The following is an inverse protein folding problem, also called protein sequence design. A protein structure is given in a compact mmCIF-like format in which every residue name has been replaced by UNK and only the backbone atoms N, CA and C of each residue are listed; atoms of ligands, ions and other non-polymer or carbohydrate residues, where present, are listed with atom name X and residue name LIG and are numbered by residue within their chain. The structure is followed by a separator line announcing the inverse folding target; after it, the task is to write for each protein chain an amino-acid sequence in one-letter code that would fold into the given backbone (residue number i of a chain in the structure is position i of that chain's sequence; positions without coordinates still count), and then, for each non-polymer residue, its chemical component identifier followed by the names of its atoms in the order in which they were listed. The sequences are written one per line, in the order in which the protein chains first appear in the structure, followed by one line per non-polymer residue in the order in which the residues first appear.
data_IF_702013727112
#
_entry.id   IF_702013727112
#
_cell.length_a   1.000
_cell.length_b   1.000
_cell.length_c   1.000
_cell.angle_alpha   90.00
_cell.angle_beta   90.00
_cell.angle_gamma   90.00
#
_symmetry.space_group_name_H-M   'P 1'
#
loop_
_entity.id
_entity.type
_entity.pdbx_description
1 polymer ?
#
# COMPACT_ATOMS: atom_id res chain seq x y z
N UNK A 1 -2.50 -20.13 -8.90
CA UNK A 1 -2.15 -19.09 -8.63
C UNK A 1 -2.62 -18.43 -7.89
N UNK A 2 -1.93 -17.50 -6.71
CA UNK A 2 -2.56 -17.00 -5.23
C UNK A 2 -2.56 -15.43 -5.87
N UNK A 3 -3.45 -14.47 -5.20
CA UNK A 3 -3.61 -13.57 -5.59
C UNK A 3 -3.82 -12.20 -4.45
N UNK A 4 -3.40 -11.00 -4.96
CA UNK A 4 -3.32 -10.55 -3.87
C UNK A 4 -4.85 -9.85 -4.00
N UNK A 5 -5.54 -9.46 -2.40
CA UNK A 5 -6.56 -9.30 -1.83
C UNK A 5 -7.09 -8.13 -1.35
N UNK A 6 -6.38 -7.28 -1.19
CA UNK A 6 -5.95 -6.00 -0.88
C UNK A 6 -4.87 -5.56 -1.11
N UNK A 7 -5.11 -4.07 -1.38
CA UNK A 7 -3.93 -2.64 -0.75
C UNK A 7 -4.45 -2.93 0.80
N UNK A 8 -3.18 -3.91 1.79
CA UNK A 8 -3.30 -3.62 3.15
C UNK A 8 -3.06 -2.37 4.02
N UNK A 9 -2.34 -2.06 3.89
CA UNK A 9 -1.82 -1.21 4.76
C UNK A 9 -0.46 -0.45 3.85
N UNK A 10 0.18 0.91 4.28
CA UNK A 10 1.28 1.44 3.56
C UNK A 10 2.10 2.42 4.62
N UNK A 11 3.63 1.77 4.53
CA UNK A 11 4.21 3.23 5.40
C UNK A 11 4.53 4.41 4.89
N UNK A 12 4.76 5.47 5.21
CA UNK A 12 5.57 6.57 4.86
C UNK A 12 6.31 7.16 5.78
N UNK A 13 7.41 7.74 4.86
CA UNK A 13 8.43 8.40 6.02
C UNK A 13 8.73 9.91 5.99
N UNK A 14 8.28 10.44 6.99
CA UNK A 14 7.39 12.16 7.04
C UNK A 14 9.06 13.27 8.15
N UNK A 15 9.47 14.18 7.33
CA UNK A 15 9.92 15.26 8.24
C UNK A 15 9.61 15.95 9.39
N UNK A 16 7.86 16.01 9.05
CA UNK A 16 7.24 16.84 10.26
C UNK A 16 6.35 16.03 10.57
N UNK A 17 6.26 15.31 11.95
CA UNK A 17 5.51 14.40 12.07
C UNK A 17 4.37 14.73 12.83
N UNK A 18 4.69 16.17 13.54
CA UNK A 18 3.32 17.01 14.48
C UNK A 18 2.51 17.48 13.74
N UNK A 19 2.54 17.84 12.24
CA UNK A 19 1.83 18.33 10.89
C UNK A 19 1.36 17.23 10.65
N UNK A 20 1.56 16.19 10.27
CA UNK A 20 0.84 15.08 9.82
C UNK A 20 -0.57 14.30 10.79
N UNK A 21 0.23 14.50 12.26
CA UNK A 21 -0.95 14.07 13.29
C UNK A 21 -1.94 15.01 13.04
N UNK A 22 -1.56 16.48 13.13
CA UNK A 22 -2.86 17.25 13.12
C UNK A 22 -3.37 17.02 10.94
N UNK A 23 -2.79 17.33 10.47
CA UNK A 23 -3.42 16.66 9.06
C UNK A 23 -4.38 15.90 9.04
N UNK A 24 -3.81 14.32 9.37
CA UNK A 24 -4.70 13.34 9.05
C UNK A 24 -5.37 13.39 10.06
N UNK A 25 -5.35 13.78 11.23
CA UNK A 25 -6.92 13.86 12.33
C UNK A 25 -7.18 14.59 12.09
N UNK A 26 -7.32 16.39 12.02
CA UNK A 26 -8.42 17.16 11.74
C UNK A 26 -8.90 17.54 10.49
N UNK A 27 -7.80 17.09 9.43
CA UNK A 27 -8.55 17.86 7.72
C UNK A 27 -9.02 16.64 7.55
N UNK A 28 -8.07 15.07 7.35
CA UNK A 28 -8.33 13.56 6.58
C UNK A 28 -9.76 13.33 7.66
N UNK A 29 -9.38 12.76 9.24
CA UNK A 29 -10.43 12.30 9.99
C UNK A 29 -9.87 10.62 10.38
N UNK A 30 -8.68 10.40 10.17
CA UNK A 30 -8.25 9.48 10.44
C UNK A 30 -8.33 9.28 12.18
N UNK A 31 -7.74 8.18 12.79
CA UNK A 31 -7.54 7.85 14.42
C UNK A 31 -6.05 7.96 14.12
N UNK A 32 -5.33 8.64 15.00
CA UNK A 32 -4.03 8.49 15.60
C UNK A 32 -3.68 8.02 16.70
N UNK A 33 -3.06 6.72 16.29
CA UNK A 33 -2.40 5.87 17.44
C UNK A 33 -1.55 6.17 17.47
N UNK A 34 -0.90 5.98 19.29
CA UNK A 34 0.51 6.28 19.22
C UNK A 34 0.89 4.81 20.56
N UNK A 35 1.75 3.81 19.80
CA UNK A 35 1.89 2.81 21.12
C UNK A 35 2.91 3.57 21.86
N UNK A 36 3.93 4.49 22.05
CA UNK A 36 4.89 5.11 22.41
C UNK A 36 6.12 4.50 21.51
N UNK A 37 6.15 3.93 20.59
CA UNK A 37 7.36 3.40 19.94
C UNK A 37 8.63 4.59 20.11
N UNK A 38 8.00 5.73 19.84
CA UNK A 38 9.16 7.07 19.79
C UNK A 38 9.79 7.01 18.50
N UNK A 39 9.85 6.53 17.40
CA UNK A 39 9.99 6.08 15.82
C UNK A 39 8.90 6.53 15.18
N UNK A 40 7.48 6.26 15.53
CA UNK A 40 6.47 6.10 14.57
C UNK A 40 5.39 6.39 15.30
N UNK A 41 4.14 6.83 14.37
CA UNK A 41 2.70 6.46 15.10
C UNK A 41 1.80 5.81 13.81
N UNK A 42 0.86 5.77 14.61
CA UNK A 42 0.07 4.80 13.40
C UNK A 42 -1.22 5.42 13.17
N UNK A 43 -1.98 5.20 11.86
CA UNK A 43 -3.30 5.97 11.74
C UNK A 43 -4.20 4.81 11.09
N UNK A 44 -5.32 4.95 11.83
CA UNK A 44 -6.67 3.91 11.58
C UNK A 44 -7.96 4.44 10.84
N UNK A 45 -8.06 3.64 10.40
CA UNK A 45 -9.52 4.01 9.67
C UNK A 45 -10.53 3.46 9.77
N UNK A 46 -10.27 2.28 10.37
CA UNK A 46 -11.17 1.11 10.27
C UNK A 46 -10.51 0.17 11.87
N UNK A 47 -11.14 -1.33 11.89
CA UNK A 47 -11.06 -2.11 12.72
C UNK A 47 -9.30 -2.56 13.28
N UNK A 48 -8.92 -2.19 11.96
CA UNK A 48 -7.02 -3.02 12.18
C UNK A 48 -6.68 -2.43 12.77
N UNK A 49 -5.67 -2.61 13.49
CA UNK A 49 -4.62 -2.20 14.20
C UNK A 49 -3.88 -0.54 13.42
N UNK A 50 -4.03 -0.80 12.26
CA UNK A 50 -3.36 0.60 11.48
C UNK A 50 -3.53 0.09 10.16
N UNK A 51 -4.00 0.93 9.56
CA UNK A 51 -3.96 1.20 7.92
C UNK A 51 -2.52 1.84 7.36
N UNK A 52 -1.99 2.60 7.99
CA UNK A 52 -1.08 3.48 7.66
C UNK A 52 0.22 3.55 8.81
N UNK A 53 1.31 3.30 8.75
CA UNK A 53 1.86 3.45 9.38
C UNK A 53 2.92 4.72 8.64
N UNK A 54 3.17 6.10 10.19
CA UNK A 54 3.65 7.12 9.82
C UNK A 54 5.10 6.92 10.75
N UNK A 55 6.24 6.71 10.02
CA UNK A 55 8.07 6.85 10.73
C UNK A 55 8.03 8.33 10.14
N UNK A 56 8.78 8.89 11.74
CA UNK A 56 9.51 10.19 12.01
C UNK A 56 10.95 9.77 11.61
N UNK A 57 11.27 11.35 11.16
CA UNK A 57 12.49 11.56 10.04
C UNK A 57 12.37 10.62 8.84
N UNK A 58 11.59 10.78 8.07
CA UNK A 58 11.72 10.04 6.53
C UNK A 58 11.99 11.08 5.69
N UNK A 59 11.81 11.31 4.60
CA UNK A 59 11.90 11.96 3.42
C UNK A 59 10.79 12.43 2.86
N UNK A 60 9.70 12.59 3.52
CA UNK A 60 8.36 12.84 2.61
C UNK A 60 7.99 11.56 1.92
N UNK A 61 8.30 10.60 1.65
CA UNK A 61 7.86 9.37 0.48
C UNK A 61 7.07 8.36 1.12
N UNK A 62 6.97 7.03 0.05
CA UNK A 62 7.05 6.12 0.46
C UNK A 62 7.95 5.08 1.09
N UNK A 63 7.76 4.65 2.31
CA UNK A 63 8.99 3.73 2.83
C UNK A 63 8.60 2.23 2.36
N UNK A 64 7.03 1.96 2.07
CA UNK A 64 6.37 0.33 1.79
C UNK A 64 5.23 0.35 1.26
N UNK A 65 4.95 -0.55 0.71
CA UNK A 65 3.06 -0.76 0.44
C UNK A 65 3.01 -2.41 0.81
N UNK A 66 2.37 -2.45 1.28
CA UNK A 66 1.97 -3.90 1.82
C UNK A 66 0.54 -4.37 0.89
N UNK A 67 0.75 -5.87 0.28
CA UNK A 67 -0.45 -6.56 -0.21
C UNK A 67 -0.81 -7.60 0.57
N UNK A 68 -2.06 -7.83 0.93
CA UNK A 68 -2.20 -9.31 0.96
C UNK A 68 -2.67 -9.79 0.43
N UNK A 69 -2.66 -11.56 1.18
CA UNK A 69 -3.15 -12.33 0.51
C UNK A 69 -3.98 -13.39 1.81
N UNK A 70 -5.31 -13.84 0.77
CA UNK A 70 -5.69 -14.51 1.90
C UNK A 70 -5.49 -15.44 3.21
N UNK A 71 -4.51 -16.31 3.26
CA UNK A 71 -3.79 -16.99 4.19
C UNK A 71 -2.37 -17.33 3.60
N UNK A 72 -2.11 -18.46 4.85
CA UNK A 72 -0.79 -19.10 4.70
C UNK A 72 -0.40 -19.81 2.89
N UNK A 73 -1.55 -20.33 2.34
CA UNK A 73 -1.37 -21.24 1.74
C UNK A 73 -1.24 -20.08 -0.12
N UNK A 74 -2.19 -18.85 0.09
CA UNK A 74 -1.49 -18.60 -0.95
C UNK A 74 -0.29 -17.36 -0.58
N UNK A 75 0.31 -17.56 0.53
CA UNK A 75 1.44 -16.87 1.06
C UNK A 75 2.50 -17.67 0.80
N UNK A 76 2.83 -19.22 0.93
CA UNK A 76 3.48 -19.82 0.57
C UNK A 76 3.25 -20.06 -1.20
N UNK A 77 2.27 -19.71 -1.61
CA UNK A 77 2.02 -20.14 -3.11
C UNK A 77 2.95 -18.89 -3.98
N UNK A 78 2.64 -17.43 -3.43
CA UNK A 78 3.46 -16.59 -3.72
C UNK A 78 4.69 -16.58 -3.77
N UNK A 79 5.46 -17.01 -2.96
CA UNK A 79 7.10 -16.98 -2.80
C UNK A 79 7.43 -17.65 -4.08
N UNK A 80 6.21 -19.13 -4.61
CA UNK A 80 6.89 -19.86 -5.46
C UNK A 80 6.73 -19.09 -6.95
N UNK A 81 5.31 -18.08 -6.93
CA UNK A 81 5.56 -17.10 -7.98
C UNK A 81 6.36 -15.52 -8.10
N UNK A 82 7.22 -15.37 -7.02
CA UNK A 82 8.08 -14.60 -6.86
C UNK A 82 9.55 -15.21 -7.51
N UNK A 83 9.91 -16.30 -7.01
CA UNK A 83 10.78 -17.10 -7.68
C UNK A 83 10.92 -17.67 -8.90
N UNK A 84 9.60 -18.00 -9.22
CA UNK A 84 9.21 -18.29 -10.56
C UNK A 84 9.07 -17.23 -11.69
N UNK A 85 9.51 -15.88 -11.52
CA UNK A 85 9.31 -14.53 -11.80
C UNK A 85 11.19 -13.83 -11.79
N UNK A 86 11.71 -14.59 -11.18
CA UNK A 86 12.71 -14.34 -10.81
C UNK A 86 13.04 -13.42 -9.98
N UNK A 87 12.36 -13.24 -9.03
CA UNK A 87 12.08 -11.66 -8.10
C UNK A 87 13.13 -11.69 -7.04
N UNK A 88 14.18 -11.28 -6.56
CA UNK A 88 14.67 -11.25 -5.39
C UNK A 88 13.53 -11.00 -4.25
N UNK A 89 13.38 -11.75 -2.91
CA UNK A 89 12.69 -11.30 -2.38
C UNK A 89 13.43 -12.32 -0.56
N UNK A 90 12.79 -11.31 0.31
CA UNK A 90 13.13 -12.18 2.15
C UNK A 90 12.24 -11.78 2.53
N UNK A 91 11.74 -13.29 3.17
CA UNK A 91 11.25 -13.74 4.35
C UNK A 91 11.37 -12.83 5.29
N UNK A 92 10.51 -11.76 5.89
CA UNK A 92 10.99 -11.33 7.04
C UNK A 92 10.85 -12.33 8.80
N UNK A 93 11.83 -11.56 9.26
CA UNK A 93 12.01 -12.28 10.89
C UNK A 93 11.08 -12.20 11.55
N UNK A 94 11.02 -12.96 12.83
CA UNK A 94 10.08 -12.63 13.97
C UNK A 94 9.71 -11.30 14.46
N UNK A 95 10.79 -10.11 14.22
CA UNK A 95 10.60 -8.83 15.24
C UNK A 95 9.88 -7.97 13.56
N UNK A 96 10.43 -8.08 12.85
CA UNK A 96 9.81 -7.48 11.46
C UNK A 96 8.56 -8.01 11.45
N UNK A 97 7.91 -9.13 11.81
CA UNK A 97 6.59 -9.66 11.50
C UNK A 97 5.74 -8.99 12.82
N UNK A 98 6.29 -8.80 14.15
CA UNK A 98 5.69 -8.22 15.37
C UNK A 98 5.45 -6.88 14.60
N UNK A 99 6.63 -6.03 14.19
CA UNK A 99 6.87 -4.84 13.72
C UNK A 99 5.67 -3.86 12.74
N UNK A 100 5.19 -5.12 11.93
CA UNK A 100 4.26 -5.06 10.64
C UNK A 100 2.87 -5.44 11.39
N UNK A 101 3.01 -5.94 12.47
CA UNK A 101 1.69 -6.54 13.08
C UNK A 101 1.13 -7.65 12.63
N UNK A 102 1.54 -8.87 11.68
CA UNK A 102 1.03 -9.91 10.50
C UNK A 102 1.46 -10.60 11.09
N UNK A 103 0.75 -12.36 10.45
CA UNK A 103 1.78 -13.64 10.87
C UNK A 103 2.65 -13.32 9.85
N UNK A 104 2.63 -13.45 8.35
CA UNK A 104 3.37 -13.70 8.22
C UNK A 104 3.81 -12.57 6.64
N UNK A 105 5.44 -12.55 6.70
CA UNK A 105 5.70 -11.02 5.82
C UNK A 105 6.74 -11.79 4.88
N UNK A 106 6.63 -11.06 3.90
CA UNK A 106 7.68 -11.07 2.43
C UNK A 106 8.35 -9.79 2.34
N UNK A 107 9.24 -9.29 2.02
CA UNK A 107 9.50 -8.11 1.12
C UNK A 107 10.82 -8.07 0.07
N UNK A 108 10.36 -6.92 -0.88
CA UNK A 108 10.70 -7.21 -2.08
C UNK A 108 10.73 -5.98 -2.73
N UNK A 109 11.39 -5.48 -4.08
CA UNK A 109 10.84 -4.44 -4.58
C UNK A 109 10.26 -4.73 -6.10
N UNK A 110 9.25 -3.95 -6.23
CA UNK A 110 8.79 -3.99 -7.67
C UNK A 110 9.67 -3.69 -8.92
N UNK A 111 9.28 -3.51 -10.32
CA UNK A 111 9.81 -3.43 -11.17
C UNK A 111 10.30 -1.87 -11.31
N UNK A 112 9.74 -0.83 -10.37
CA UNK A 112 10.13 0.35 -10.41
C UNK A 112 10.68 0.79 -9.20
N UNK A 113 11.64 -0.49 -8.26
CA UNK A 113 12.28 -0.16 -7.15
C UNK A 113 11.43 0.27 -5.78
N UNK A 114 10.18 0.06 -5.58
CA UNK A 114 9.25 0.33 -4.70
C UNK A 114 9.26 -0.67 -3.61
N UNK A 115 9.52 -0.36 -2.50
CA UNK A 115 9.24 -1.50 -1.76
C UNK A 115 8.09 -1.61 -1.24
N UNK A 116 7.77 -3.31 -1.60
CA UNK A 116 6.97 -3.82 -2.14
C UNK A 116 6.63 -5.49 -0.73
N UNK A 117 5.57 -5.17 -0.55
CA UNK A 117 5.38 -6.17 0.92
C UNK A 117 4.28 -7.22 0.50
N UNK A 118 4.26 -8.28 1.15
CA UNK A 118 3.45 -9.51 0.73
C UNK A 118 2.89 -10.39 1.90
N UNK A 119 1.86 -10.07 2.92
CA UNK A 119 1.55 -10.55 3.99
C UNK A 119 0.11 -11.14 3.99
N UNK A 120 -0.26 -12.16 5.24
CA UNK A 120 -1.66 -12.48 5.44
C UNK A 120 -1.67 -12.23 6.90
N UNK A 121 -2.64 -12.13 7.68
CA UNK A 121 -3.28 -12.49 9.13
C UNK A 121 -2.86 -11.26 9.70
N UNK A 122 -3.08 -9.63 9.10
CA UNK A 122 -3.36 -8.96 9.74
C UNK A 122 -3.74 -8.73 11.06
N UNK A 123 -3.37 -7.95 12.42
CA UNK A 123 -3.91 -7.65 13.65
C UNK A 123 -5.30 -6.61 13.29
N UNK A 124 -6.28 -7.14 13.78
CA UNK A 124 -7.65 -6.63 13.98
C UNK A 124 -7.67 -6.92 15.34
N UNK A 125 -8.68 -4.83 15.64
CA UNK A 125 -8.91 -4.93 16.86
C UNK A 125 -10.14 -4.44 17.68
N UNK A 126 -11.10 -5.65 17.26
CA UNK A 126 -12.91 -5.87 17.05
C UNK A 126 -13.55 -5.38 18.38
N UNK A 127 -12.60 -5.21 19.37
CA UNK A 127 -13.23 -4.96 20.52
C UNK A 127 -12.56 -3.11 20.63
N UNK A 128 -11.69 -2.58 20.09
CA UNK A 128 -11.21 -1.49 20.16
C UNK A 128 -12.16 -0.23 18.81
N UNK A 129 -13.12 -0.01 18.55
CA UNK A 129 -13.60 0.47 17.18
C UNK A 129 -13.01 1.79 16.88
N UNK A 130 -12.97 2.15 16.06
CA UNK A 130 -12.42 2.86 15.01
C UNK A 130 -13.11 4.58 15.46
N UNK A 131 -11.93 5.48 16.67
CA UNK A 131 -12.67 6.80 17.44
C UNK A 131 -11.79 7.60 15.67
N UNK A 132 -12.82 8.83 14.79
CA UNK A 132 -12.63 9.03 14.15
C UNK A 132 -11.20 10.56 14.94
N UNK A 133 -10.14 11.26 14.39
CA UNK A 133 -9.75 12.27 14.91
C UNK A 133 -10.69 13.48 15.24
N UNK A 134 -11.86 13.83 14.37
CA UNK A 134 -12.53 14.77 14.22
C UNK A 134 -14.40 14.02 13.46
N UNK A 135 -15.15 14.94 14.14
CA UNK A 135 -16.63 14.87 13.79
C UNK A 135 -16.26 14.52 12.45
N UNK A 136 -17.53 13.03 11.95
CA UNK A 136 -17.59 12.57 10.51
C UNK A 136 -19.24 12.07 10.50
N UNK A 137 -19.48 12.43 9.46
CA UNK A 137 -20.73 11.52 9.32
C UNK A 137 -21.07 10.37 9.19
N UNK A 138 -20.00 9.93 8.44
CA UNK A 138 -20.19 8.78 8.13
C UNK A 138 -18.75 7.93 8.47
N UNK A 139 -18.00 6.69 7.76
CA UNK A 139 -16.66 6.36 7.85
C UNK A 139 -15.92 6.10 6.36
N UNK A 140 -14.87 5.67 6.74
CA UNK A 140 -13.98 5.39 5.60
C UNK A 140 -14.57 3.70 4.79
N UNK A 141 -14.35 3.74 3.71
CA UNK A 141 -14.99 2.83 2.89
C UNK A 141 -13.46 2.18 2.80
N UNK A 142 -12.89 1.03 4.18
CA UNK A 142 -12.59 0.25 3.84
C UNK A 142 -12.83 -1.35 3.33
N UNK A 143 -12.62 -2.48 4.62
CA UNK A 143 -13.88 -3.66 4.02
C UNK A 143 -12.58 -4.23 3.73
N UNK A 144 -13.25 -5.02 2.23
CA UNK A 144 -12.89 -5.58 1.17
C UNK A 144 -11.94 -4.68 -0.22
N UNK A 145 -12.67 -3.63 0.44
CA UNK A 145 -11.56 -2.76 -0.38
C UNK A 145 -10.43 -2.19 0.01
N UNK A 146 -9.51 -2.55 0.99
CA UNK A 146 -8.28 -2.48 1.60
C UNK A 146 -8.33 -0.66 1.66
N UNK A 147 -6.93 0.08 1.91
CA UNK A 147 -7.14 1.05 2.65
C UNK A 147 -7.50 2.09 1.66
N UNK A 148 -7.46 1.96 0.07
CA UNK A 148 -7.59 2.80 -0.95
C UNK A 148 -6.99 2.32 -1.84
N UNK A 149 -5.86 3.32 -3.03
CA UNK A 149 -5.33 3.25 -3.99
C UNK A 149 -4.24 4.10 -4.07
N UNK A 150 -3.41 4.26 -4.78
CA UNK A 150 -2.10 5.00 -4.92
C UNK A 150 -1.52 5.02 -6.40
N UNK A 151 -0.78 6.11 -6.87
CA UNK A 151 -0.09 5.47 -8.11
C UNK A 151 1.03 6.01 -7.57
N UNK A 152 1.39 4.60 -8.18
CA UNK A 152 3.37 4.75 -8.27
C UNK A 152 4.35 4.75 -9.34
N UNK A 153 5.64 5.19 -8.64
CA UNK A 153 6.50 5.34 -10.03
C UNK A 153 6.81 4.13 -10.80
N UNK A 154 6.64 4.09 -12.08
CA UNK A 154 7.49 3.12 -12.47
C UNK A 154 8.07 3.96 -14.12
N UNK A 155 9.56 3.21 -14.02
CA UNK A 155 10.24 3.56 -15.18
C UNK A 155 9.91 3.08 -16.73
N UNK A 156 9.36 2.27 -15.92
CA UNK A 156 8.91 0.93 -17.59
C UNK A 156 7.04 0.93 -17.17
N UNK A 157 6.28 1.12 -17.09
CA UNK A 157 4.99 0.30 -17.32
C UNK A 157 4.54 -0.48 -17.25
N UNK A 158 5.01 -1.13 -18.78
CA UNK A 158 4.66 -2.20 -19.27
C UNK A 158 5.04 -3.50 -18.60
N UNK A 159 6.51 -3.05 -17.92
CA UNK A 159 7.04 -4.38 -17.28
C UNK A 159 6.51 -4.32 -15.62
N UNK A 160 5.87 -3.46 -15.13
CA UNK A 160 5.18 -3.04 -14.05
C UNK A 160 3.78 -3.56 -14.56
N UNK A 161 3.01 -3.35 -15.17
CA UNK A 161 2.01 -3.98 -15.55
C UNK A 161 1.84 -5.56 -15.40
N UNK A 162 2.87 -5.83 -16.07
CA UNK A 162 3.22 -7.75 -16.04
C UNK A 162 3.43 -8.13 -15.03
N UNK A 163 4.72 -7.69 -13.81
CA UNK A 163 4.43 -7.83 -12.88
C UNK A 163 3.29 -7.80 -11.47
N UNK A 164 2.55 -7.00 -11.62
CA UNK A 164 0.87 -6.89 -10.94
C UNK A 164 0.46 -7.73 -11.17
N UNK A 165 0.16 -8.38 -12.63
CA UNK A 165 -0.98 -8.78 -13.56
C UNK A 165 -0.46 -10.21 -13.22
N UNK A 166 0.88 -10.56 -13.95
CA UNK A 166 1.10 -11.92 -13.97
C UNK A 166 1.50 -12.52 -12.74
N UNK A 167 1.84 -11.89 -11.44
CA UNK A 167 2.79 -12.81 -10.61
C UNK A 167 2.05 -12.08 -9.22
N UNK A 168 1.31 -10.95 -9.29
CA UNK A 168 0.34 -10.31 -8.12
C UNK A 168 -1.42 -11.02 -8.69
N UNK A 169 -1.21 -11.32 -9.34
CA UNK A 169 -2.68 -11.74 -10.01
C UNK A 169 -4.12 -10.37 -9.90
N UNK A 170 -3.29 -9.49 -10.24
CA UNK A 170 -3.97 -7.95 -10.20
C UNK A 170 -4.81 -8.43 -11.71
N UNK A 171 -5.77 -7.47 -12.01
CA UNK A 171 -6.35 -7.08 -13.27
C UNK A 171 -6.80 -5.87 -13.28
N UNK A 172 -6.47 -5.08 -14.80
CA UNK A 172 -6.76 -3.76 -15.02
C UNK A 172 -5.86 -3.31 -16.79
N UNK A 173 -5.95 -2.00 -17.09
CA UNK A 173 -5.47 -1.74 -18.25
C UNK A 173 -5.24 0.09 -18.36
N UNK A 174 -4.77 0.48 -19.33
CA UNK A 174 -5.25 1.86 -20.14
C UNK A 174 -6.54 2.31 -20.00
N UNK A 175 -6.78 3.30 -19.17
CA UNK A 175 -8.53 3.69 -18.36
C UNK A 175 -8.61 4.97 -19.32
N UNK A 176 -7.38 6.00 -19.28
CA UNK A 176 -7.91 7.16 -20.36
C UNK A 176 -6.44 7.20 -21.33
N UNK A 177 -6.58 8.40 -22.07
CA UNK A 177 -5.95 8.90 -22.79
C UNK A 177 -6.17 10.42 -22.82
N UNK A 178 -5.12 10.90 -21.52
CA UNK A 178 -5.07 12.08 -21.19
C UNK A 178 -3.90 13.08 -21.77
N UNK A 179 -4.68 14.86 -22.82
CA UNK A 179 -3.32 15.21 -23.39
C UNK A 179 -3.15 15.92 -22.49
N UNK A 180 -1.34 16.07 -22.58
CA UNK A 180 -0.34 16.80 -21.53
C UNK A 180 -0.56 18.21 -21.98
N UNK A 181 -1.22 19.00 -21.58
CA UNK A 181 -0.65 20.76 -21.57
C UNK A 181 0.40 20.66 -22.17
N UNK A 182 0.67 21.74 -22.95
CA UNK A 182 1.86 22.34 -23.76
C UNK A 182 2.75 21.40 -24.32
N UNK A 183 1.91 19.96 -24.81
CA UNK A 183 3.35 19.49 -25.28
C UNK A 183 2.06 18.55 -26.51
N UNK A 184 2.36 17.70 -27.60
CA UNK A 184 1.98 16.85 -28.39
C UNK A 184 1.53 15.17 -27.76
N UNK A 185 1.93 15.18 -26.39
CA UNK A 185 2.00 14.11 -25.74
C UNK A 185 0.73 13.86 -25.23
N UNK A 186 0.23 12.00 -25.29
CA UNK A 186 -0.67 12.00 -24.47
C UNK A 186 -0.43 10.68 -23.23
N UNK A 187 -0.91 11.21 -22.44
CA UNK A 187 -0.87 10.28 -21.04
C UNK A 187 -1.66 8.72 -21.40
N UNK A 188 -1.25 7.51 -21.23
CA UNK A 188 -1.84 6.51 -20.96
C UNK A 188 -1.89 5.85 -19.71
N UNK A 189 -2.36 6.57 -18.33
CA UNK A 189 -2.13 5.90 -17.36
C UNK A 189 -3.18 4.12 -17.13
N UNK A 190 -2.18 3.43 -16.52
CA UNK A 190 -2.54 1.51 -16.42
C UNK A 190 -3.36 1.72 -14.59
N UNK A 191 -4.46 1.23 -14.86
CA UNK A 191 -5.14 1.33 -13.49
C UNK A 191 -5.61 -0.08 -13.44
N UNK A 192 -4.99 -0.76 -12.35
CA UNK A 192 -4.84 -2.19 -11.60
C UNK A 192 -6.29 -2.47 -10.81
N UNK A 193 -6.84 -3.41 -10.46
CA UNK A 193 -7.54 -3.78 -9.07
C UNK A 193 -7.27 -5.40 -8.44
N UNK A 194 -7.58 -5.75 -7.35
CA UNK A 194 -7.08 -6.36 -6.63
C UNK A 194 -8.74 -7.29 -6.14
N UNK A 195 -9.50 -6.45 -6.04
CA UNK A 195 -10.98 -6.53 -5.67
C UNK A 195 -11.89 -5.53 -5.85
N UNK A 196 -13.09 -5.40 -5.35
CA UNK A 196 -14.22 -4.84 -5.91
C UNK A 196 -13.82 -3.30 -5.97
N UNK A 197 -12.79 -2.59 -5.29
CA UNK A 197 -12.55 -1.64 -5.39
C UNK A 197 -12.32 -0.96 -6.68
N UNK A 198 -12.12 0.26 -7.67
CA UNK A 198 -11.87 -0.13 -8.92
C UNK A 198 -10.59 -0.17 -9.16
N UNK A 199 -10.12 0.72 -8.83
CA UNK A 199 -8.25 0.82 -8.98
C UNK A 199 -7.61 0.18 -7.50
N UNK A 200 -7.01 -0.40 -7.10
CA UNK A 200 -5.84 -0.20 -5.90
C UNK A 200 -4.33 0.11 -6.24
N UNK A 201 -3.84 0.09 -7.20
CA UNK A 201 -2.58 0.59 -7.79
C UNK A 201 -2.62 1.05 -9.32
N UNK A 202 -2.07 2.28 -9.66
CA UNK A 202 -2.03 2.54 -11.51
C UNK A 202 -0.90 3.43 -11.53
N UNK A 203 -0.51 3.64 -12.37
CA UNK A 203 0.79 3.80 -12.80
C UNK A 203 0.97 4.95 -13.97
N UNK A 204 1.51 6.00 -13.87
CA UNK A 204 0.98 7.01 -14.97
C UNK A 204 2.46 7.18 -16.23
N UNK A 205 3.37 6.69 -16.30
CA UNK A 205 4.32 6.56 -16.85
C UNK A 205 5.36 7.84 -16.83
N UNK A 206 5.36 8.90 -16.55
CA UNK A 206 5.69 10.11 -16.29
C UNK A 206 6.68 9.96 -15.55
N UNK A 207 8.01 10.95 -15.65
CA UNK A 207 8.95 11.24 -14.48
C UNK A 207 8.10 11.62 -13.29
N UNK A 208 8.67 10.61 -12.05
CA UNK A 208 8.36 10.99 -10.44
C UNK A 208 10.04 10.85 -9.86
N UNK A 209 10.09 12.34 -9.43
CA UNK A 209 10.80 12.07 -8.29
C UNK A 209 10.99 11.40 -6.90
N UNK A 210 9.46 11.03 -6.55
CA UNK A 210 9.44 10.49 -5.37
C UNK A 210 8.29 8.89 -5.40
N UNK A 211 8.57 7.79 -5.15
CA UNK A 211 7.86 6.63 -5.32
C UNK A 211 6.29 6.69 -5.42
N UNK A 212 5.80 7.41 -4.56
CA UNK A 212 4.38 7.43 -4.81
C UNK A 212 3.72 9.26 -5.01
N UNK A 213 3.08 9.34 -5.78
CA UNK A 213 2.01 10.54 -5.72
C UNK A 213 1.41 11.21 -4.91
#
# INVERSE_FOLDING_TARGET
MAKVTEFGYLGIGVKDGDAWREFASQVVGMEVLDEGDGDRFYLRMDDWHHRIVVNLHGDDDMDFIGWRVAGPDEFDEMKRQLDAAGVDWKQADGEERKERMVLDLLKFNDPGGNPTEIFHGPRVETFLPFHPGRRMYGRFLTGAGGVGHCILRQDDVQKAYRFYADVLGMRGSVEYHLPIPGTDMIAAPVFMHCNERDHSVAFLGAPMEKRIN
#
